data_IF_141884977290
#
_entry.id   IF_141884977290
#
_cell.length_a   1.000
_cell.length_b   1.000
_cell.length_c   1.000
_cell.angle_alpha   90.00
_cell.angle_beta   90.00
_cell.angle_gamma   90.00
#
_symmetry.space_group_name_H-M   'P 1'
#
loop_
_entity.id
_entity.type
_entity.pdbx_description
1 polymer ?
#
# COMPACT_ATOMS: atom_id res chain seq x y z
N UNK A 1 -84.77 -22.00 -20.44
CA UNK A 1 -83.52 -21.15 -19.44
C UNK A 1 -82.44 -21.15 -18.94
N UNK A 2 -81.46 -21.42 -19.62
CA UNK A 2 -80.31 -21.79 -19.55
C UNK A 2 -79.35 -21.10 -18.73
N UNK A 3 -79.12 -21.72 -17.42
CA UNK A 3 -78.52 -20.13 -16.76
C UNK A 3 -76.42 -20.47 -17.22
N UNK A 4 -76.24 -19.73 -17.41
CA UNK A 4 -74.52 -19.78 -17.98
C UNK A 4 -74.31 -19.15 -16.85
N UNK A 5 -72.81 -20.27 -15.60
CA UNK A 5 -72.35 -19.79 -15.11
C UNK A 5 -71.02 -19.63 -15.46
N UNK A 6 -70.78 -17.95 -14.71
CA UNK A 6 -69.38 -16.92 -15.57
C UNK A 6 -68.11 -17.45 -14.51
N UNK A 7 -67.11 -18.69 -14.37
CA UNK A 7 -66.25 -19.13 -13.76
C UNK A 7 -65.38 -17.54 -13.92
N UNK A 8 -65.22 -16.62 -13.06
CA UNK A 8 -64.38 -15.91 -12.90
C UNK A 8 -63.03 -16.52 -12.16
N UNK A 9 -61.61 -16.25 -13.51
CA UNK A 9 -60.64 -16.94 -12.84
C UNK A 9 -59.27 -15.96 -12.06
N UNK A 10 -59.47 -15.84 -11.33
CA UNK A 10 -58.38 -14.99 -10.55
C UNK A 10 -57.08 -15.52 -10.56
N UNK A 11 -56.01 -14.92 -11.73
CA UNK A 11 -54.59 -14.77 -11.45
C UNK A 11 -54.35 -14.12 -10.44
N UNK A 12 -53.73 -15.52 -9.20
CA UNK A 12 -52.60 -14.86 -8.22
C UNK A 12 -51.40 -14.89 -8.96
N UNK A 13 -50.92 -13.78 -9.36
CA UNK A 13 -49.40 -13.45 -9.77
C UNK A 13 -48.88 -13.57 -8.60
N UNK A 14 -47.67 -14.39 -8.65
CA UNK A 14 -47.09 -14.31 -7.59
C UNK A 14 -45.83 -13.40 -7.31
N UNK A 15 -45.88 -12.69 -5.73
CA UNK A 15 -45.19 -11.30 -6.02
C UNK A 15 -43.30 -11.86 -5.35
N UNK A 16 -42.58 -11.80 -6.37
CA UNK A 16 -41.61 -12.04 -6.58
C UNK A 16 -40.63 -10.67 -5.54
N UNK A 17 -40.85 -11.08 -4.16
CA UNK A 17 -40.48 -10.14 -2.90
C UNK A 17 -38.59 -10.74 -3.46
N UNK A 18 -37.96 -9.72 -3.95
CA UNK A 18 -36.33 -9.79 -4.39
C UNK A 18 -35.96 -9.06 -2.54
N UNK A 19 -34.92 -10.06 -2.36
CA UNK A 19 -34.58 -9.50 -0.77
C UNK A 19 -34.01 -8.38 -1.05
N UNK A 20 -34.40 -7.38 -0.76
CA UNK A 20 -33.15 -5.95 -0.46
C UNK A 20 -32.08 -6.30 0.13
N UNK A 21 -30.83 -6.38 -0.26
CA UNK A 21 -29.53 -6.28 0.00
C UNK A 21 -29.41 -5.27 0.83
N UNK A 22 -29.35 -5.12 1.76
CA UNK A 22 -28.70 -4.24 2.58
C UNK A 22 -27.38 -4.38 2.27
N UNK A 23 -27.03 -2.91 2.10
CA UNK A 23 -25.71 -2.41 1.52
C UNK A 23 -24.57 -2.83 2.32
N UNK A 24 -23.66 -3.18 2.20
CA UNK A 24 -22.85 -4.20 3.67
C UNK A 24 -22.36 -3.03 4.20
N UNK A 25 -22.62 -2.39 5.27
CA UNK A 25 -21.72 -1.42 6.09
C UNK A 25 -20.39 -1.75 5.97
N UNK A 26 -19.97 -2.77 6.02
CA UNK A 26 -18.80 -2.98 6.23
C UNK A 26 -17.99 -3.23 4.78
N UNK A 27 -16.93 -3.22 4.65
CA UNK A 27 -15.46 -3.09 3.32
C UNK A 27 -14.54 -4.32 3.61
N UNK A 28 -13.95 -5.22 2.46
CA UNK A 28 -12.73 -5.99 2.76
C UNK A 28 -12.19 -4.84 1.97
N UNK A 29 -10.44 -5.30 2.21
CA UNK A 29 -9.36 -5.09 1.94
C UNK A 29 -8.46 -5.99 2.23
N UNK A 30 -7.73 -6.07 1.01
CA UNK A 30 -6.18 -6.99 0.63
C UNK A 30 -5.21 -6.20 1.34
N UNK A 31 -4.06 -6.83 2.30
CA UNK A 31 -3.21 -6.20 3.15
C UNK A 31 -2.24 -7.04 2.92
N UNK A 32 -1.08 -7.36 3.12
CA UNK A 32 0.00 -8.21 3.05
C UNK A 32 -0.04 -9.12 4.17
N UNK A 33 0.68 -10.30 4.30
CA UNK A 33 0.73 -10.88 5.09
C UNK A 33 2.03 -10.82 5.90
N UNK A 34 2.38 -10.89 7.03
CA UNK A 34 3.61 -10.38 8.01
C UNK A 34 4.77 -11.31 7.26
N UNK A 35 5.01 -12.32 6.54
CA UNK A 35 5.77 -13.60 5.86
C UNK A 35 6.11 -12.49 4.95
N UNK A 36 5.16 -12.08 3.77
CA UNK A 36 5.57 -11.46 2.91
C UNK A 36 6.00 -10.11 2.80
N UNK A 37 5.28 -9.43 3.97
CA UNK A 37 6.45 -8.31 4.41
C UNK A 37 7.59 -8.49 4.83
N UNK A 38 8.10 -9.38 5.82
CA UNK A 38 9.17 -10.15 5.95
C UNK A 38 9.81 -10.62 4.44
N UNK A 39 9.73 -11.16 3.56
CA UNK A 39 10.42 -11.52 2.61
C UNK A 39 10.59 -9.98 1.78
N UNK A 40 9.62 -9.32 1.62
CA UNK A 40 9.94 -8.41 0.66
C UNK A 40 11.07 -7.56 2.00
N UNK A 41 11.53 -7.22 2.85
CA UNK A 41 12.18 -6.33 3.86
C UNK A 41 13.77 -7.00 4.10
N UNK A 42 13.64 -8.33 3.92
CA UNK A 42 14.63 -8.84 3.69
C UNK A 42 15.37 -9.04 2.32
N UNK A 43 14.80 -9.05 1.06
CA UNK A 43 15.08 -8.93 -0.43
C UNK A 43 15.40 -7.75 -0.27
N UNK A 44 14.75 -6.66 0.09
CA UNK A 44 15.52 -4.77 0.27
C UNK A 44 16.89 -5.12 0.84
N UNK A 45 17.17 -5.16 1.72
CA UNK A 45 17.87 -4.97 2.47
C UNK A 45 19.20 -5.59 2.21
N UNK A 46 19.01 -6.99 1.81
CA UNK A 46 20.01 -8.03 1.08
C UNK A 46 20.49 -7.00 -0.25
N UNK A 47 19.55 -5.98 -0.80
CA UNK A 47 20.17 -5.54 -2.11
C UNK A 47 21.24 -4.79 -1.88
N UNK A 48 20.56 -3.66 -1.10
CA UNK A 48 21.58 -2.47 -0.39
C UNK A 48 22.73 -3.13 0.50
N UNK A 49 22.99 -4.72 0.72
CA UNK A 49 23.85 -4.93 1.32
C UNK A 49 24.99 -6.09 0.26
N UNK A 50 24.15 -6.25 -1.32
CA UNK A 50 24.87 -6.46 -2.02
C UNK A 50 26.02 -5.24 -2.99
N UNK A 51 25.14 -3.99 -2.18
CA UNK A 51 25.82 -2.49 -3.02
C UNK A 51 26.84 -1.86 -2.09
N UNK A 52 27.31 -2.93 -0.68
CA UNK A 52 28.08 -2.38 0.30
C UNK A 52 26.88 -1.26 1.34
N UNK A 53 25.76 -1.00 1.28
CA UNK A 53 25.37 0.01 1.79
C UNK A 53 24.72 -0.88 3.39
N UNK A 54 24.73 0.05 4.34
CA UNK A 54 24.14 -0.23 5.54
C UNK A 54 22.82 0.44 5.36
N UNK A 55 21.61 -0.21 5.84
CA UNK A 55 20.34 1.15 5.49
C UNK A 55 19.34 0.26 6.88
N UNK A 56 18.32 0.76 6.96
CA UNK A 56 17.34 0.10 7.64
C UNK A 56 16.08 0.38 6.65
N UNK A 57 15.68 -0.83 6.57
CA UNK A 57 14.01 -1.51 6.05
C UNK A 57 12.77 -1.30 6.47
N UNK A 58 12.05 -0.77 6.06
CA UNK A 58 10.89 -0.87 7.04
C UNK A 58 9.45 -1.02 5.90
N UNK A 59 8.54 -1.61 6.62
CA UNK A 59 7.22 -2.39 5.55
C UNK A 59 6.35 -2.06 6.02
N UNK A 60 5.10 -1.10 5.79
CA UNK A 60 4.05 -0.73 6.56
C UNK A 60 2.85 -1.47 5.76
N UNK A 61 1.38 -1.67 6.49
CA UNK A 61 0.43 -1.90 5.54
C UNK A 61 0.16 -1.04 5.19
N UNK A 62 -1.39 -1.10 4.46
CA UNK A 62 -1.88 0.06 3.76
C UNK A 62 -2.68 0.97 4.75
N UNK A 63 -2.85 1.06 5.50
CA UNK A 63 -2.78 1.97 6.72
C UNK A 63 -1.93 2.98 6.99
N UNK A 64 -0.67 2.41 7.10
CA UNK A 64 0.89 3.37 7.09
C UNK A 64 1.40 2.37 8.35
N UNK A 65 1.04 1.52 9.32
CA UNK A 65 1.25 1.12 10.04
C UNK A 65 2.60 -0.18 10.22
N UNK A 66 3.30 -0.01 10.95
CA UNK A 66 5.08 -0.74 10.75
C UNK A 66 4.30 -1.93 10.95
N UNK A 67 4.51 -3.02 10.25
CA UNK A 67 4.88 -4.52 9.99
C UNK A 67 6.06 -5.10 10.69
N UNK A 68 7.04 -4.48 9.58
CA UNK A 68 8.07 -4.73 9.43
C UNK A 68 9.43 -3.86 9.89
N UNK A 69 10.06 -3.93 10.61
CA UNK A 69 11.74 -2.73 10.50
C UNK A 69 12.72 -3.92 10.68
N UNK A 70 13.92 -3.55 9.90
CA UNK A 70 15.04 -4.44 10.05
C UNK A 70 16.14 -3.32 9.51
N UNK A 71 16.63 -3.46 10.00
CA UNK A 71 18.18 -2.28 10.43
C UNK A 71 19.53 -2.97 10.45
N UNK A 72 20.25 -3.10 9.97
CA UNK A 72 21.75 -2.93 9.94
C UNK A 72 22.64 -2.84 10.88
N UNK A 73 23.32 -3.30 11.42
CA UNK A 73 24.13 -2.94 12.73
C UNK A 73 25.30 -1.53 12.42
N UNK A 74 25.46 -1.06 11.22
CA UNK A 74 25.95 0.36 11.15
C UNK A 74 25.43 1.19 10.71
N UNK A 75 24.09 0.91 10.26
CA UNK A 75 23.15 1.81 9.76
C UNK A 75 22.72 2.99 10.88
N UNK A 76 23.04 4.19 10.87
CA UNK A 76 22.64 5.12 11.93
C UNK A 76 21.47 5.17 12.44
N UNK A 77 21.12 5.85 13.32
CA UNK A 77 20.23 5.56 13.98
C UNK A 77 18.91 6.83 13.69
N UNK A 78 19.19 7.78 13.07
CA UNK A 78 18.12 8.14 12.24
C UNK A 78 17.68 7.68 10.68
N UNK A 79 18.24 6.38 10.81
CA UNK A 79 17.53 5.72 9.54
C UNK A 79 16.11 4.56 9.87
N UNK A 80 15.97 4.89 11.02
CA UNK A 80 15.19 3.85 11.41
C UNK A 80 13.88 4.59 11.74
N UNK A 81 13.06 5.93 11.74
CA UNK A 81 12.38 7.03 11.51
C UNK A 81 12.30 7.55 10.15
N UNK A 82 13.29 7.20 9.42
CA UNK A 82 13.07 8.04 7.92
C UNK A 82 13.07 7.02 6.93
N UNK A 83 13.43 5.78 7.56
CA UNK A 83 12.72 4.54 6.92
C UNK A 83 11.36 4.43 6.78
N UNK A 84 10.72 4.39 8.27
CA UNK A 84 9.45 4.43 8.44
C UNK A 84 8.92 5.24 8.11
N UNK A 85 9.38 6.93 7.37
CA UNK A 85 8.59 7.97 7.32
C UNK A 85 8.59 8.00 5.90
N UNK A 86 9.07 7.37 5.21
CA UNK A 86 9.47 7.27 3.57
C UNK A 86 7.81 6.18 3.30
N UNK A 87 7.98 5.20 3.96
CA UNK A 87 6.52 4.13 3.83
C UNK A 87 5.79 4.77 3.91
N UNK A 88 5.31 5.41 5.06
CA UNK A 88 4.19 6.08 5.49
C UNK A 88 3.88 6.74 4.53
N UNK A 89 4.59 8.16 3.86
CA UNK A 89 4.45 8.97 3.06
C UNK A 89 4.03 8.00 1.69
N UNK A 90 4.88 7.02 1.33
CA UNK A 90 4.38 6.70 0.07
C UNK A 90 2.85 5.81 0.16
N UNK A 91 2.70 5.09 1.12
CA UNK A 91 0.87 4.48 1.45
C UNK A 91 -0.19 5.55 1.62
N UNK A 92 0.63 6.86 2.37
CA UNK A 92 -0.41 8.03 2.43
C UNK A 92 -0.78 9.11 1.42
N UNK A 93 -0.06 9.23 0.77
CA UNK A 93 -0.18 9.97 -0.77
C UNK A 93 -0.34 9.28 -1.65
N UNK A 94 -0.40 7.51 -1.83
CA UNK A 94 -0.46 6.67 -2.85
C UNK A 94 0.61 7.29 -4.32
N UNK A 95 1.59 7.74 -3.72
CA UNK A 95 2.83 8.14 -4.67
C UNK A 95 4.24 7.79 -3.92
N UNK A 96 4.93 6.88 -4.82
CA UNK A 96 6.12 6.93 -4.45
C UNK A 96 6.90 8.54 -3.80
N UNK A 97 7.63 8.09 -3.14
CA UNK A 97 8.32 9.48 -2.36
C UNK A 97 9.67 10.09 -3.44
N UNK A 98 10.16 9.75 -4.21
CA UNK A 98 10.71 10.26 -5.37
C UNK A 98 9.91 11.22 -6.14
N UNK A 99 8.69 10.40 -6.40
CA UNK A 99 7.71 11.41 -7.28
C UNK A 99 7.31 12.95 -6.68
N UNK A 100 6.80 12.71 -5.44
CA UNK A 100 7.22 13.48 -4.37
C UNK A 100 7.96 14.71 -4.25
N UNK A 101 9.11 14.43 -4.41
CA UNK A 101 10.13 15.09 -4.04
C UNK A 101 10.31 16.28 -5.53
N UNK A 102 9.61 16.04 -6.58
CA UNK A 102 9.53 16.66 -7.90
C UNK A 102 8.39 17.59 -7.61
N UNK A 103 7.08 16.95 -7.14
CA UNK A 103 5.90 17.65 -7.12
C UNK A 103 5.49 18.70 -5.74
N UNK A 104 6.68 18.56 -4.96
CA UNK A 104 6.56 19.61 -3.57
C UNK A 104 7.90 20.78 -3.55
N UNK A 105 8.89 20.41 -5.09
CA UNK A 105 9.47 21.15 -4.49
C UNK A 105 9.48 23.10 -4.43
N UNK A 106 10.61 23.42 -3.62
CA UNK A 106 10.28 24.82 -3.01
C UNK A 106 9.67 25.60 -4.29
N UNK A 107 7.96 26.61 -4.08
CA UNK A 107 7.76 27.46 -4.82
C UNK A 107 6.58 26.53 -5.75
N UNK A 108 6.42 25.61 -5.26
CA UNK A 108 5.23 24.71 -6.33
C UNK A 108 3.68 24.97 -5.55
N UNK A 109 2.94 24.95 -6.31
CA UNK A 109 1.76 24.59 -5.19
C UNK A 109 1.79 23.76 -4.18
N UNK A 110 2.27 22.65 -4.31
CA UNK A 110 1.90 21.25 -2.95
C UNK A 110 3.56 21.65 -2.34
N UNK A 111 4.38 22.71 -2.48
CA UNK A 111 5.50 22.79 -1.62
C UNK A 111 5.03 22.74 0.31
N UNK A 112 3.78 23.09 0.29
CA UNK A 112 3.31 22.76 1.59
C UNK A 112 2.92 21.45 2.56
N UNK A 113 3.18 20.49 1.62
CA UNK A 113 3.12 19.12 1.87
C UNK A 113 4.75 18.74 2.86
N UNK A 114 5.67 19.12 2.13
CA UNK A 114 6.99 19.04 3.27
C UNK A 114 6.96 19.68 4.83
N UNK A 115 5.83 20.01 4.73
CA UNK A 115 5.49 20.82 6.62
C UNK A 115 4.19 19.85 7.43
N UNK A 116 4.13 18.96 6.26
CA UNK A 116 2.73 18.02 7.32
C UNK A 116 3.90 16.77 8.43
N UNK A 117 3.13 16.67 9.48
CA UNK A 117 4.21 15.75 10.64
C UNK A 117 3.70 14.38 9.99
N UNK A 118 4.72 14.13 9.99
CA UNK A 118 5.12 12.76 9.59
C UNK A 118 6.04 12.36 7.66
N UNK A 119 5.46 13.48 7.14
CA UNK A 119 5.61 13.38 5.83
C UNK A 119 7.57 13.16 5.65
N UNK A 120 8.13 12.23 4.97
CA UNK A 120 9.26 12.54 4.76
C UNK A 120 9.45 11.96 2.85
N UNK A 121 9.44 13.66 2.77
CA UNK A 121 9.82 13.94 1.28
C UNK A 121 11.13 13.50 0.60
N UNK A 122 11.43 12.15 0.67
CA UNK A 122 12.80 12.24 0.18
C UNK A 122 12.72 10.58 -0.10
N UNK A 123 13.58 10.51 -1.89
CA UNK A 123 13.16 9.46 -1.83
C UNK A 123 13.46 8.28 -1.45
N UNK A 124 12.94 7.28 -1.98
CA UNK A 124 13.24 5.58 -1.35
C UNK A 124 12.18 4.97 -0.40
N UNK A 125 11.21 5.57 -0.37
CA UNK A 125 9.78 4.79 -0.45
C UNK A 125 8.58 4.52 -1.28
N UNK A 126 8.45 3.51 -1.27
CA UNK A 126 7.69 2.92 -2.67
C UNK A 126 6.76 1.96 -2.41
N UNK A 127 5.57 2.25 -3.17
CA UNK A 127 3.93 1.89 -2.58
C UNK A 127 3.91 0.45 -2.99
N UNK A 128 3.34 -0.56 -2.33
CA UNK A 128 3.24 -2.05 -2.78
C UNK A 128 1.58 -2.38 -3.50
N UNK A 129 1.62 -2.47 -4.65
CA UNK A 129 0.76 -2.93 -4.96
C UNK A 129 0.41 -3.96 -5.41
N UNK A 130 -0.82 -4.87 -5.57
CA UNK A 130 -1.15 -6.26 -5.59
C UNK A 130 -2.48 -6.58 -7.04
N UNK A 131 -1.83 -6.49 -7.57
CA UNK A 131 -3.31 -6.37 -8.89
C UNK A 131 -3.86 -5.19 -8.49
N UNK A 132 -3.02 -4.16 -9.18
CA UNK A 132 -3.44 -2.88 -8.69
C UNK A 132 -4.11 -2.19 -7.64
N UNK A 133 -4.24 -2.76 -6.83
CA UNK A 133 -4.71 -2.60 -5.43
C UNK A 133 -3.90 -2.47 -4.77
N UNK A 134 -3.52 -1.03 -4.04
CA UNK A 134 -2.54 -0.96 -2.72
C UNK A 134 -3.12 -1.40 -1.60
N UNK A 135 -1.13 -2.45 -1.23
CA UNK A 135 -1.78 -3.55 -0.19
C UNK A 135 -0.26 -2.82 0.56
N UNK A 136 0.29 -1.68 0.59
CA UNK A 136 0.98 -0.93 1.34
C UNK A 136 2.41 -0.76 1.26
N UNK A 137 3.34 -0.05 1.63
CA UNK A 137 4.47 0.02 1.27
C UNK A 137 6.11 -0.19 1.98
N UNK A 138 7.27 -0.21 0.88
CA UNK A 138 8.18 0.03 1.67
C UNK A 138 9.17 1.32 1.88
N UNK A 139 10.29 1.64 2.95
CA UNK A 139 10.64 2.71 2.57
C UNK A 139 12.12 2.10 3.29
N UNK A 140 13.03 2.50 2.46
CA UNK A 140 14.40 2.27 2.81
C UNK A 140 15.09 3.44 3.09
N UNK A 141 16.07 3.48 3.88
CA UNK A 141 17.03 4.74 4.26
C UNK A 141 18.40 4.14 4.72
N UNK A 142 19.31 4.81 4.33
CA UNK A 142 20.82 4.99 4.84
C UNK A 142 21.86 4.65 3.53
N UNK A 143 21.68 4.20 2.28
CA UNK A 143 22.04 4.51 1.37
C UNK A 143 22.63 6.20 0.85
N UNK A 144 23.70 5.78 -0.20
CA UNK A 144 24.52 7.32 -0.58
C UNK A 144 23.05 7.73 -1.13
N UNK A 145 22.12 8.60 -0.91
CA UNK A 145 21.76 9.42 -1.98
C UNK A 145 20.03 8.27 -1.49
N UNK A 146 18.59 8.81 -1.96
CA UNK A 146 17.37 8.40 -1.84
C UNK A 146 17.22 7.34 -3.44
N UNK A 147 17.85 8.09 -4.43
CA UNK A 147 17.62 7.09 -5.10
C UNK A 147 18.24 5.89 -5.93
N UNK A 148 19.41 5.66 -4.47
CA UNK A 148 19.80 4.19 -4.06
C UNK A 148 19.70 3.43 -3.16
N UNK A 149 18.67 4.42 -2.17
CA UNK A 149 17.41 3.69 -1.36
C UNK A 149 16.40 3.33 -2.06
N UNK A 150 16.05 4.09 -3.22
CA UNK A 150 14.30 3.67 -3.92
C UNK A 150 14.61 1.63 -4.62
N UNK A 151 16.08 2.24 -5.39
CA UNK A 151 16.37 0.96 -6.08
C UNK A 151 16.16 -0.11 -5.22
N UNK A 152 17.08 -0.51 -4.13
CA UNK A 152 16.48 -1.42 -3.45
C UNK A 152 15.49 -1.69 -2.61
N UNK A 153 14.49 -0.86 -2.29
CA UNK A 153 13.09 -0.84 -2.56
C UNK A 153 12.27 -1.84 -3.38
N UNK A 154 12.46 -1.17 -4.77
CA UNK A 154 11.98 -1.62 -6.12
C UNK A 154 12.48 -3.09 -5.98
N UNK A 155 13.97 -3.49 -6.02
CA UNK A 155 14.23 -4.98 -5.90
C UNK A 155 13.58 -5.91 -4.60
N UNK A 156 13.20 -5.30 -3.79
CA UNK A 156 12.73 -5.72 -2.42
C UNK A 156 11.18 -6.19 -3.01
N UNK A 157 10.55 -5.63 -3.86
CA UNK A 157 9.36 -5.90 -4.17
C UNK A 157 9.17 -6.49 -5.54
N UNK A 158 10.36 -6.49 -6.35
CA UNK A 158 10.50 -7.72 -7.32
C UNK A 158 10.97 -8.84 -6.72
N UNK A 159 11.16 -9.12 -6.67
CA UNK A 159 11.98 -10.55 -5.53
C UNK A 159 10.80 -10.92 -4.39
N UNK A 160 9.64 -10.35 -4.55
CA UNK A 160 8.28 -11.09 -4.14
C UNK A 160 7.38 -10.59 -5.19
N UNK A 161 7.27 -10.47 -6.41
CA UNK A 161 6.44 -10.16 -7.28
C UNK A 161 5.73 -11.60 -7.27
N UNK A 162 6.05 -12.49 -7.37
CA UNK A 162 4.98 -13.61 -8.03
C UNK A 162 3.81 -14.24 -6.80
N UNK A 163 3.97 -13.38 -5.32
CA UNK A 163 2.92 -13.32 -4.61
C UNK A 163 2.50 -12.17 -4.27
N UNK A 164 2.73 -11.59 -5.58
CA UNK A 164 1.64 -9.94 -5.28
C UNK A 164 0.12 -10.18 -6.70
N UNK A 165 0.78 -10.99 -7.86
CA UNK A 165 0.35 -11.42 -8.61
C UNK A 165 -0.72 -12.69 -8.34
N UNK A 166 -2.37 -12.35 -8.59
CA UNK A 166 -3.43 -13.43 -8.64
C UNK A 166 -4.39 -13.02 -9.24
#
# INVERSE_FOLDING_TARGET
MTLKKCLLAVLLAPLLCTPLRAEEGLVTFKSMSVDLALALAHAALADCQKQGYQVTVAVVDRFGVTQILLRDRFAGPHTVPTATGKAWTAVSFRTNTADLVAATAPGSPQGGVRNLPGATIIAGGVMVEAAGTLVGAVGVSGAPGGDNDETCAKAGIAAVHDKLDF
#
